data_IF_547492993801
#
_entry.id   IF_547492993801
#
_cell.length_a   1.000
_cell.length_b   1.000
_cell.length_c   1.000
_cell.angle_alpha   90.00
_cell.angle_beta   90.00
_cell.angle_gamma   90.00
#
_symmetry.space_group_name_H-M   'P 1'
#
loop_
_entity.id
_entity.type
_entity.pdbx_description
1 polymer ?
#
# COMPACT_ATOMS: atom_id res chain seq x y z
N UNK A 1 -12.99 -49.66 81.41
CA UNK A 1 -12.80 -48.26 81.57
C UNK A 1 -12.47 -47.94 80.05
N UNK A 2 -13.22 -47.42 79.43
CA UNK A 2 -13.53 -47.51 78.01
C UNK A 2 -12.80 -45.72 77.20
N UNK A 3 -11.76 -45.90 77.06
CA UNK A 3 -10.99 -44.46 76.83
C UNK A 3 -11.74 -44.36 75.30
N UNK A 4 -12.34 -43.00 75.16
CA UNK A 4 -12.69 -42.64 73.64
C UNK A 4 -11.55 -41.57 73.55
N UNK A 5 -10.73 -42.08 72.26
CA UNK A 5 -10.12 -41.31 71.57
C UNK A 5 -10.73 -40.30 70.54
N UNK A 6 -10.92 -38.81 70.65
CA UNK A 6 -11.58 -37.84 70.00
C UNK A 6 -10.49 -37.50 68.65
N UNK A 7 -10.36 -37.86 68.12
CA UNK A 7 -9.88 -37.33 66.76
C UNK A 7 -10.23 -35.48 66.31
N UNK A 8 -9.18 -34.83 66.13
CA UNK A 8 -10.14 -33.59 65.32
C UNK A 8 -10.11 -33.90 63.60
N UNK A 9 -11.24 -33.32 63.44
CA UNK A 9 -11.68 -33.15 61.81
C UNK A 9 -10.90 -32.19 61.13
N UNK A 10 -9.47 -32.46 60.52
CA UNK A 10 -9.18 -31.23 60.05
C UNK A 10 -9.59 -31.28 58.53
N UNK A 11 -10.65 -30.08 58.45
CA UNK A 11 -10.97 -28.91 57.32
C UNK A 11 -9.90 -28.85 56.76
N UNK A 12 -9.97 -29.77 55.41
CA UNK A 12 -8.97 -29.19 54.36
C UNK A 12 -9.85 -27.86 53.37
N UNK A 13 -9.46 -26.88 53.50
CA UNK A 13 -9.80 -25.83 52.87
C UNK A 13 -9.01 -26.00 51.26
N UNK A 14 -9.73 -26.31 50.33
CA UNK A 14 -9.18 -26.51 49.13
C UNK A 14 -9.36 -25.02 48.43
N UNK A 15 -8.66 -24.17 48.50
CA UNK A 15 -8.47 -23.09 47.43
C UNK A 15 -8.43 -23.38 46.50
N UNK A 16 -9.40 -23.62 46.03
CA UNK A 16 -9.97 -23.41 44.13
C UNK A 16 -8.95 -22.29 43.66
N UNK A 17 -7.43 -22.57 43.11
CA UNK A 17 -7.18 -21.73 42.12
C UNK A 17 -8.33 -21.24 40.63
N UNK A 18 -9.08 -20.56 41.07
CA UNK A 18 -9.63 -20.12 39.64
C UNK A 18 -8.42 -19.82 38.83
N UNK A 19 -7.59 -21.00 37.94
CA UNK A 19 -6.79 -20.42 36.66
C UNK A 19 -7.52 -19.07 35.91
N UNK A 20 -7.02 -18.22 35.45
CA UNK A 20 -7.29 -17.28 34.41
C UNK A 20 -8.20 -17.84 33.41
N UNK A 21 -8.98 -17.80 33.51
CA UNK A 21 -9.72 -18.16 32.06
C UNK A 21 -9.01 -17.07 30.77
N UNK A 22 -8.43 -18.36 29.97
CA UNK A 22 -7.38 -17.00 28.72
C UNK A 22 -8.18 -16.27 28.53
N UNK A 23 -8.07 -14.88 29.23
CA UNK A 23 -9.02 -13.67 28.44
C UNK A 23 -8.99 -13.86 27.18
N UNK A 24 -9.65 -13.83 26.04
CA UNK A 24 -10.15 -13.39 24.76
C UNK A 24 -9.08 -12.41 24.44
N UNK A 25 -7.49 -12.52 23.94
CA UNK A 25 -6.78 -11.41 23.85
C UNK A 25 -7.90 -10.19 22.92
N UNK A 26 -8.25 -9.53 23.95
CA UNK A 26 -8.88 -8.31 23.54
C UNK A 26 -8.06 -7.32 22.51
N UNK A 27 -8.39 -7.14 21.49
CA UNK A 27 -8.50 -6.61 20.58
C UNK A 27 -7.01 -5.91 20.21
N UNK A 28 -6.43 -6.59 19.49
CA UNK A 28 -5.28 -6.08 19.03
C UNK A 28 -5.24 -4.57 18.39
N UNK A 29 -4.78 -3.83 17.77
CA UNK A 29 -5.21 -2.46 17.51
C UNK A 29 -6.18 -2.83 16.48
N UNK A 30 -7.56 -1.88 16.49
CA UNK A 30 -8.52 -2.18 15.42
C UNK A 30 -7.75 -2.58 13.71
N UNK A 31 -8.11 -3.51 13.32
CA UNK A 31 -7.75 -4.29 12.34
C UNK A 31 -7.24 -2.87 11.18
N UNK A 32 -5.88 -2.68 11.01
CA UNK A 32 -5.80 -1.24 10.78
C UNK A 32 -6.72 -1.37 9.11
N UNK A 33 -7.78 -0.65 8.46
CA UNK A 33 -8.51 -0.79 7.88
C UNK A 33 -7.89 -0.81 6.80
N UNK A 34 -7.76 -2.15 6.01
CA UNK A 34 -6.88 -2.49 4.93
C UNK A 34 -7.74 -2.91 3.64
N UNK A 35 -7.67 -1.83 2.49
CA UNK A 35 -7.96 -2.27 1.57
C UNK A 35 -7.44 -2.48 0.24
N UNK A 36 -7.97 -3.49 -0.21
CA UNK A 36 -6.76 -4.06 -1.78
C UNK A 36 -7.85 -3.24 -2.65
N UNK A 37 -6.71 -3.03 -3.89
CA UNK A 37 -7.01 -2.07 -4.89
C UNK A 37 -6.99 -2.50 -6.12
N UNK A 38 -7.85 -2.98 -6.93
CA UNK A 38 -7.79 -3.45 -7.80
C UNK A 38 -8.75 -2.68 -9.29
N UNK A 39 -8.42 -1.80 -10.02
CA UNK A 39 -9.64 -1.10 -10.77
C UNK A 39 -9.69 -2.07 -11.60
N UNK A 40 -10.56 -2.32 -12.39
CA UNK A 40 -11.30 -2.93 -13.36
C UNK A 40 -11.16 -2.51 -14.72
N UNK A 41 -10.42 -1.37 -15.15
CA UNK A 41 -10.21 -0.44 -15.79
C UNK A 41 -8.75 -0.82 -15.92
N UNK A 42 -8.09 -1.32 -15.15
CA UNK A 42 -6.28 -1.96 -15.20
C UNK A 42 -6.36 -2.79 -16.15
N UNK A 43 -5.17 -3.59 -16.82
CA UNK A 43 -5.00 -5.08 -17.18
C UNK A 43 -4.71 -5.93 -15.62
N UNK A 44 -5.30 -6.53 -15.19
CA UNK A 44 -4.93 -7.96 -14.00
C UNK A 44 -3.84 -7.90 -13.82
N UNK A 45 -2.85 -8.07 -12.56
CA UNK A 45 -2.03 -8.55 -12.13
C UNK A 45 -1.73 -9.45 -11.73
N UNK A 46 -1.69 -10.95 -12.30
CA UNK A 46 -1.81 -11.97 -11.84
C UNK A 46 -0.55 -12.64 -10.39
N UNK A 47 -1.14 -12.61 -9.40
CA UNK A 47 -0.23 -12.84 -8.27
C UNK A 47 -0.60 -11.66 -7.07
N UNK A 48 -0.55 -10.69 -8.05
CA UNK A 48 -0.16 -9.13 -7.29
C UNK A 48 -1.91 -8.78 -7.20
N UNK A 49 -1.84 -7.35 -6.71
CA UNK A 49 -2.88 -6.18 -6.09
C UNK A 49 -1.91 -5.25 -7.00
N UNK A 50 -2.41 -4.68 -7.25
CA UNK A 50 -2.13 -2.92 -7.52
C UNK A 50 -2.35 -1.75 -6.75
N UNK A 51 -3.17 -1.97 -5.96
CA UNK A 51 -2.26 -1.17 -4.83
C UNK A 51 -3.61 -1.81 -3.29
N UNK A 52 -2.39 -1.40 -2.00
CA UNK A 52 -2.66 -1.93 -0.40
C UNK A 52 -2.98 -0.66 -0.19
N UNK A 53 -4.47 -0.24 0.21
CA UNK A 53 -4.57 0.89 1.66
C UNK A 53 -4.37 0.47 2.93
N UNK A 54 -3.71 0.97 3.80
CA UNK A 54 -3.23 0.72 5.41
C UNK A 54 -3.94 2.02 5.57
N UNK A 55 -4.64 2.14 6.30
CA UNK A 55 -4.95 3.43 6.75
C UNK A 55 -5.35 4.89 5.92
N UNK A 56 -4.08 5.57 6.11
CA UNK A 56 -3.74 6.46 5.53
C UNK A 56 -2.89 6.38 4.29
N UNK A 57 -1.68 5.29 4.58
CA UNK A 57 -0.79 4.83 3.51
C UNK A 57 -1.37 4.20 2.09
N UNK A 58 -1.15 4.25 1.13
CA UNK A 58 -1.77 4.06 0.13
C UNK A 58 0.03 2.68 -0.77
N UNK A 59 0.25 1.95 -0.61
CA UNK A 59 1.32 0.85 -1.61
C UNK A 59 1.23 0.78 -3.07
N UNK A 60 1.19 1.08 -3.76
CA UNK A 60 1.31 0.85 -5.33
C UNK A 60 2.12 0.07 -5.83
N UNK A 61 1.65 -1.50 -6.51
CA UNK A 61 3.09 -2.01 -6.87
C UNK A 61 3.44 -1.30 -8.35
N UNK A 62 4.11 -2.41 -8.90
CA UNK A 62 4.71 -1.83 -9.98
C UNK A 62 3.75 -1.75 -11.08
N UNK A 63 3.08 -0.57 -11.45
CA UNK A 63 2.56 -0.63 -12.90
C UNK A 63 3.17 -0.06 -14.18
N UNK A 64 2.78 -0.76 -14.69
CA UNK A 64 3.74 -0.91 -16.34
C UNK A 64 2.67 -0.07 -17.70
N UNK A 65 3.48 -0.43 -18.54
CA UNK A 65 2.85 0.38 -19.92
C UNK A 65 1.85 -1.16 -20.38
N UNK A 66 0.61 -1.13 -20.17
CA UNK A 66 -0.61 -2.11 -20.17
C UNK A 66 -1.31 -1.21 -20.55
N UNK A 67 -2.08 -1.96 -21.25
CA UNK A 67 -3.88 -0.85 -21.68
C UNK A 67 -4.87 -1.80 -20.88
N UNK A 68 -6.24 -1.79 -20.99
CA UNK A 68 -6.86 -2.65 -19.71
C UNK A 68 -7.20 -3.66 -20.67
N UNK A 69 -6.89 -4.20 -21.66
CA UNK A 69 -6.76 -5.48 -22.49
C UNK A 69 -5.50 -6.12 -22.09
N UNK A 70 -4.46 -5.32 -21.46
CA UNK A 70 -3.10 -5.96 -21.08
C UNK A 70 -2.62 -5.76 -22.33
N UNK A 71 -2.66 -5.13 -23.07
CA UNK A 71 -1.40 -5.25 -24.37
C UNK A 71 -0.99 -4.31 -24.00
N UNK A 72 0.47 -4.47 -24.79
CA UNK A 72 2.04 -3.30 -24.17
C UNK A 72 1.28 -2.18 -25.26
N UNK A 73 1.92 -1.08 -24.67
CA UNK A 73 1.22 0.09 -24.81
C UNK A 73 2.84 0.96 -25.84
N UNK A 74 2.97 1.56 -26.64
CA UNK A 74 4.22 1.90 -26.75
C UNK A 74 5.52 1.11 -27.08
N UNK A 75 5.21 -0.09 -27.73
CA UNK A 75 7.03 -1.24 -28.31
C UNK A 75 7.87 -0.25 -28.55
N UNK A 76 9.04 -0.47 -27.64
CA UNK A 76 10.45 -0.29 -28.00
C UNK A 76 10.40 1.49 -27.93
N UNK A 77 9.11 2.41 -27.33
CA UNK A 77 9.39 3.83 -26.73
C UNK A 77 9.00 3.70 -25.29
N UNK A 78 10.61 4.31 -24.90
CA UNK A 78 9.88 4.44 -23.64
C UNK A 78 9.19 5.90 -22.79
N UNK A 79 8.84 6.58 -23.82
CA UNK A 79 8.41 7.75 -23.59
C UNK A 79 6.95 7.48 -23.88
N UNK A 80 6.26 6.77 -24.82
CA UNK A 80 4.86 6.37 -24.54
C UNK A 80 4.43 5.32 -23.66
N UNK A 81 5.55 4.51 -22.93
CA UNK A 81 5.27 3.48 -21.79
C UNK A 81 5.72 4.24 -20.62
N UNK A 82 6.37 5.24 -20.92
CA UNK A 82 6.12 6.36 -19.57
C UNK A 82 4.98 6.65 -18.94
N UNK A 83 4.54 7.26 -19.83
CA UNK A 83 3.41 8.10 -20.16
C UNK A 83 1.67 7.12 -19.74
N UNK A 84 1.94 5.96 -20.30
CA UNK A 84 1.08 4.88 -20.18
C UNK A 84 0.80 4.31 -18.44
N UNK A 85 2.40 4.03 -17.98
CA UNK A 85 2.65 3.30 -16.90
C UNK A 85 1.96 4.58 -15.58
N UNK A 86 2.89 5.84 -15.81
CA UNK A 86 1.90 7.11 -15.11
C UNK A 86 0.80 7.03 -14.99
N UNK A 87 -0.26 6.86 -15.93
CA UNK A 87 -1.33 7.15 -16.43
C UNK A 87 -2.42 6.10 -15.75
N UNK A 88 -1.39 4.50 -15.66
CA UNK A 88 -2.15 3.78 -14.87
C UNK A 88 -1.67 3.88 -13.42
N UNK A 89 -0.51 4.63 -12.93
CA UNK A 89 -0.72 4.56 -11.32
C UNK A 89 -1.92 5.67 -11.01
N UNK A 90 -1.61 6.88 -11.63
CA UNK A 90 -2.42 8.45 -11.73
C UNK A 90 -4.46 7.20 -11.12
N UNK A 91 -4.37 6.30 -12.27
CA UNK A 91 -5.70 5.90 -11.83
C UNK A 91 -5.96 4.90 -10.68
N UNK A 92 -4.34 3.73 -10.32
CA UNK A 92 -4.58 3.29 -8.90
C UNK A 92 -4.70 4.47 -7.88
N UNK A 93 -4.14 5.68 -7.84
CA UNK A 93 -4.25 6.25 -6.80
C UNK A 93 -5.63 7.04 -6.95
N UNK A 94 -6.03 7.40 -7.85
CA UNK A 94 -7.23 7.93 -7.45
C UNK A 94 -8.57 7.70 -7.05
N UNK A 95 -8.56 5.96 -7.43
CA UNK A 95 -9.45 4.83 -6.89
C UNK A 95 -8.89 4.77 -5.40
N UNK A 96 -7.89 4.96 -4.87
CA UNK A 96 -7.38 4.54 -3.38
C UNK A 96 -7.77 6.29 -2.96
N UNK A 97 -8.22 7.33 -3.14
CA UNK A 97 -8.84 8.61 -2.66
C UNK A 97 -7.62 8.82 -2.52
N UNK A 98 -6.35 9.49 -3.33
CA UNK A 98 -5.51 10.07 -3.25
C UNK A 98 -4.79 10.79 -4.90
N UNK A 99 -4.17 11.75 -4.52
CA UNK A 99 -3.61 12.32 -6.02
C UNK A 99 -2.08 12.17 -6.33
N UNK A 100 -1.64 12.23 -7.76
CA UNK A 100 0.35 12.40 -7.57
C UNK A 100 0.61 13.47 -6.62
N UNK A 101 0.09 14.59 -6.07
CA UNK A 101 0.85 15.05 -4.80
C UNK A 101 0.69 14.69 -3.45
N UNK A 102 -0.47 13.50 -3.41
CA UNK A 102 -0.10 12.70 -2.44
C UNK A 102 1.30 11.66 -2.61
N UNK A 103 1.76 11.12 -3.39
CA UNK A 103 3.33 10.45 -3.54
C UNK A 103 4.15 11.02 -2.68
N UNK A 104 4.63 10.10 -1.46
CA UNK A 104 5.84 10.59 -0.67
C UNK A 104 7.22 9.77 -1.40
N UNK A 105 6.42 8.91 -2.27
CA UNK A 105 8.24 7.46 -2.49
C UNK A 105 7.78 7.12 -3.56
N UNK A 106 8.43 7.69 -5.01
CA UNK A 106 8.53 6.80 -6.18
C UNK A 106 9.44 6.00 -6.54
N UNK A 107 9.27 4.76 -6.94
CA UNK A 107 10.44 3.78 -7.60
C UNK A 107 9.99 3.90 -8.83
N UNK A 108 11.32 3.63 -9.73
CA UNK A 108 11.46 3.83 -11.39
C UNK A 108 12.11 3.13 -11.44
N UNK A 109 11.87 1.66 -12.02
CA UNK A 109 12.68 0.46 -12.54
C UNK A 109 12.58 0.64 -14.41
N UNK A 110 13.78 0.72 -15.10
CA UNK A 110 14.01 1.10 -16.67
C UNK A 110 14.83 -0.01 -16.92
N UNK A 111 14.63 -0.53 -17.72
CA UNK A 111 15.37 -1.69 -18.05
C UNK A 111 16.46 -0.72 -19.31
N UNK A 112 17.47 -1.37 -19.33
CA UNK A 112 19.39 -0.64 -19.95
C UNK A 112 18.71 0.42 -19.78
N UNK A 113 18.73 1.20 -18.39
CA UNK A 113 18.75 3.08 -17.91
C UNK A 113 19.78 3.26 -18.38
N UNK A 114 19.57 4.18 -18.85
CA UNK A 114 20.72 5.30 -19.40
C UNK A 114 20.28 6.57 -18.87
N UNK A 115 21.74 7.55 -18.39
CA UNK A 115 21.63 8.63 -18.11
C UNK A 115 19.95 10.06 -18.66
N UNK A 116 20.23 9.81 -19.90
CA UNK A 116 19.25 10.68 -20.40
C UNK A 116 17.59 10.09 -20.50
N UNK A 117 17.63 8.56 -19.75
CA UNK A 117 15.94 8.25 -19.39
C UNK A 117 14.81 9.15 -18.13
N UNK A 118 16.20 9.90 -17.35
CA UNK A 118 14.93 10.34 -16.25
C UNK A 118 14.52 11.81 -16.97
N UNK A 119 15.25 12.28 -18.37
CA UNK A 119 14.47 13.61 -18.54
C UNK A 119 13.17 13.07 -19.78
N UNK A 120 13.04 12.17 -20.52
CA UNK A 120 12.56 11.04 -21.00
C UNK A 120 10.64 11.24 -20.18
N UNK A 121 11.68 10.23 -19.25
CA UNK A 121 10.23 9.85 -18.14
C UNK A 121 9.71 10.79 -17.41
N UNK A 122 10.21 12.13 -17.10
CA UNK A 122 9.91 13.15 -16.77
C UNK A 122 9.22 13.86 -17.35
N UNK A 123 9.19 14.43 -18.47
CA UNK A 123 8.52 15.17 -19.76
C UNK A 123 7.19 13.93 -20.15
N UNK A 124 7.13 12.90 -19.85
CA UNK A 124 6.24 12.07 -19.51
C UNK A 124 5.03 12.41 -18.76
N UNK A 125 5.40 12.18 -17.87
CA UNK A 125 4.93 12.60 -16.73
C UNK A 125 4.52 13.73 -15.61
N UNK A 126 4.66 14.84 -15.84
CA UNK A 126 4.58 16.20 -15.13
C UNK A 126 3.72 16.38 -14.12
N UNK A 127 2.89 15.88 -13.81
CA UNK A 127 2.35 15.39 -12.54
C UNK A 127 2.72 14.97 -11.10
N UNK A 128 3.69 14.36 -11.74
CA UNK A 128 4.42 13.44 -10.64
C UNK A 128 6.14 14.30 -10.62
N UNK A 129 6.30 14.75 -11.10
CA UNK A 129 7.85 15.82 -11.19
C UNK A 129 7.67 16.97 -10.79
N UNK A 130 6.45 17.90 -9.61
CA UNK A 130 6.60 19.04 -9.78
C UNK A 130 7.68 19.69 -9.03
N UNK A 131 7.83 20.95 -9.60
CA UNK A 131 9.42 21.58 -9.38
C UNK A 131 9.63 21.95 -7.90
N UNK A 132 8.63 21.93 -6.82
CA UNK A 132 8.40 22.20 -5.78
C UNK A 132 7.95 20.75 -4.75
N UNK A 133 8.83 20.23 -3.89
CA UNK A 133 8.16 19.42 -3.11
C UNK A 133 7.76 17.95 -4.35
N UNK A 134 8.60 17.85 -4.82
CA UNK A 134 8.94 16.43 -5.18
C UNK A 134 9.30 15.06 -4.78
N UNK A 135 8.41 14.15 -4.83
CA UNK A 135 8.45 13.20 -4.02
C UNK A 135 10.11 12.57 -3.66
N UNK A 136 10.17 11.90 -2.62
CA UNK A 136 11.62 10.74 -2.90
C UNK A 136 11.31 10.01 -3.61
N UNK A 137 12.42 9.87 -4.74
CA UNK A 137 13.12 9.13 -6.06
C UNK A 137 13.88 8.89 -5.90
N UNK A 138 13.74 7.11 -6.80
CA UNK A 138 14.83 6.36 -7.24
C UNK A 138 14.44 5.96 -8.41
N UNK A 139 15.88 6.31 -9.53
CA UNK A 139 15.21 5.30 -10.93
C UNK A 139 16.35 4.11 -10.31
N UNK A 140 16.35 2.69 -11.08
CA UNK A 140 16.88 2.10 -10.69
C UNK A 140 17.32 0.84 -12.32
N UNK A 141 18.22 0.57 -12.79
CA UNK A 141 18.54 0.10 -14.15
C UNK A 141 18.54 -1.00 -13.72
N UNK A 142 17.21 -2.10 -14.48
CA UNK A 142 17.23 -3.32 -14.67
C UNK A 142 17.50 -4.24 -15.63
N UNK A 143 17.74 -5.33 -15.80
CA UNK A 143 17.98 -6.13 -16.84
C UNK A 143 16.91 -6.50 -17.85
N UNK A 144 15.56 -6.66 -17.22
CA UNK A 144 14.58 -7.09 -17.67
C UNK A 144 13.19 -6.91 -16.74
N UNK A 145 12.24 -6.85 -16.97
CA UNK A 145 10.54 -6.58 -16.55
C UNK A 145 10.15 -8.27 -16.76
N UNK A 146 9.09 -8.25 -15.95
CA UNK A 146 8.31 -9.58 -15.99
C UNK A 146 7.82 -10.19 -17.51
N UNK A 147 7.26 -8.78 -17.97
CA UNK A 147 6.83 -9.67 -19.39
C UNK A 147 8.08 -8.70 -20.58
N UNK A 148 7.67 -9.36 -21.63
CA UNK A 148 9.02 -9.14 -22.90
C UNK A 148 8.56 -7.55 -23.46
N UNK A 149 9.03 -6.87 -23.81
CA UNK A 149 9.09 -5.62 -24.50
C UNK A 149 8.91 -4.56 -23.36
N UNK A 150 8.59 -4.86 -22.40
CA UNK A 150 8.19 -3.71 -20.99
C UNK A 150 9.87 -3.05 -20.71
N UNK A 151 9.46 -1.46 -20.91
CA UNK A 151 10.80 -0.97 -20.54
C UNK A 151 11.06 0.20 -19.38
N UNK A 152 9.73 0.40 -18.59
CA UNK A 152 9.64 0.77 -17.38
C UNK A 152 8.58 0.28 -16.69
N UNK A 153 8.63 0.14 -15.47
CA UNK A 153 7.52 0.19 -14.03
C UNK A 153 7.74 1.03 -12.89
N UNK A 154 6.69 1.67 -12.29
CA UNK A 154 6.71 2.84 -11.48
C UNK A 154 5.93 1.93 -10.22
N UNK A 155 6.77 2.07 -8.68
CA UNK A 155 5.87 1.75 -8.38
C UNK A 155 5.59 2.76 -6.54
N UNK A 156 4.99 3.38 -6.29
CA UNK A 156 4.79 4.39 -5.37
C UNK A 156 4.24 4.29 -3.67
N UNK A 157 4.00 4.97 -2.51
CA UNK A 157 3.96 4.67 -1.54
C UNK A 157 3.53 6.16 -1.63
N UNK A 158 2.31 6.47 -1.61
CA UNK A 158 1.34 7.89 -1.01
C UNK A 158 0.88 7.47 0.06
N UNK A 159 0.51 8.89 1.00
CA UNK A 159 0.06 9.24 2.16
C UNK A 159 -1.34 10.47 1.86
N UNK A 160 -2.39 9.72 2.30
CA UNK A 160 -3.80 10.72 2.32
C UNK A 160 -3.59 11.86 3.29
N UNK A 161 -3.63 13.19 2.99
CA UNK A 161 -3.33 14.24 3.78
C UNK A 161 -4.88 14.28 4.71
N UNK A 162 -5.39 13.58 4.57
CA UNK A 162 -6.94 14.55 5.21
C UNK A 162 -6.51 13.84 6.23
N UNK A 163 -5.79 12.57 6.99
CA UNK A 163 -5.51 12.31 8.29
C UNK A 163 -4.41 12.86 8.72
N UNK A 164 -3.84 13.81 8.37
CA UNK A 164 -3.07 15.10 9.43
C UNK A 164 -3.84 16.54 9.51
N UNK A 165 -4.95 16.56 8.79
CA UNK A 165 -5.33 17.60 9.00
C UNK A 165 -6.47 17.50 10.76
N UNK A 166 -6.72 18.94 11.27
CA UNK A 166 -7.25 19.39 12.06
C UNK A 166 -8.75 18.96 11.89
N UNK A 167 -9.63 17.90 12.78
CA UNK A 167 -10.87 17.26 12.67
C UNK A 167 -11.88 18.34 12.08
N UNK A 168 -11.97 19.21 11.94
CA UNK A 168 -13.10 20.55 11.46
C UNK A 168 -12.51 20.67 9.70
N UNK A 169 -11.10 20.40 9.07
CA UNK A 169 -10.91 20.41 8.10
C UNK A 169 -10.90 19.54 7.43
N UNK A 170 -10.53 18.07 8.39
CA UNK A 170 -10.77 16.56 7.80
C UNK A 170 -12.31 16.33 7.08
N UNK A 171 -13.25 17.12 7.76
CA UNK A 171 -14.61 16.96 7.79
C UNK A 171 -15.33 17.79 6.53
N UNK A 172 -14.24 19.26 6.44
CA UNK A 172 -14.43 19.91 5.10
C UNK A 172 -14.27 19.05 4.09
N UNK A 173 -12.56 18.67 4.31
CA UNK A 173 -11.87 17.63 2.89
C UNK A 173 -13.14 16.50 2.63
N UNK A 174 -14.07 15.80 3.70
CA UNK A 174 -14.27 14.64 3.04
C UNK A 174 -15.87 15.53 2.05
N UNK A 175 -16.73 16.88 2.47
CA UNK A 175 -17.40 17.25 1.45
C UNK A 175 -17.16 18.12 -0.17
N UNK A 176 -15.73 17.63 -0.58
CA UNK A 176 -15.45 18.57 -1.51
C UNK A 176 -16.02 17.19 -2.35
N UNK A 177 -17.11 17.09 -3.48
CA UNK A 177 -17.59 16.52 -4.48
C UNK A 177 -16.08 15.76 -5.48
#
# INVERSE_FOLDING_TARGET
MRIALLFPAAVVLFAACVAPTPGALRGGPDPVNTRYINPGTLAALPGFTHAVKVGPTVYVSGEVSLDSTGQLVGPGDLRAQAAQAFANLATVLRIAGVTPADVAKLTIYVVNAKPADLDVIRAAAPDFFPQRNSPAGTIVGVQSLPREGLLIAVDATAVARAMFLPREERDRYRERP
#
